data_IF_697631931117
#
_entry.id   IF_697631931117
#
_cell.length_a   1.000
_cell.length_b   1.000
_cell.length_c   1.000
_cell.angle_alpha   90.00
_cell.angle_beta   90.00
_cell.angle_gamma   90.00
#
_symmetry.space_group_name_H-M   'P 1'
#
loop_
_entity.id
_entity.type
_entity.pdbx_description
1 polymer ?
#
# COMPACT_ATOMS: atom_id res chain seq x y z
N UNK A 1 18.97 -10.09 -24.28
CA UNK A 1 18.24 -9.81 -23.48
C UNK A 1 16.96 -10.30 -23.77
N UNK A 2 16.26 -11.43 -22.96
CA UNK A 2 14.85 -11.60 -23.87
C UNK A 2 13.78 -10.85 -22.83
N UNK A 3 13.40 -9.97 -23.81
CA UNK A 3 12.19 -8.69 -23.14
C UNK A 3 10.51 -9.24 -22.59
N UNK A 4 10.32 -9.48 -21.16
CA UNK A 4 9.32 -9.89 -20.83
C UNK A 4 8.30 -9.21 -21.73
N UNK A 5 7.64 -10.08 -22.00
CA UNK A 5 6.44 -9.80 -22.41
C UNK A 5 5.43 -8.53 -22.13
N UNK A 6 4.85 -7.63 -22.70
CA UNK A 6 4.01 -6.47 -21.98
C UNK A 6 2.78 -7.09 -21.58
N UNK A 7 2.63 -7.22 -20.43
CA UNK A 7 1.17 -7.23 -19.54
C UNK A 7 -0.08 -6.03 -19.93
N UNK A 8 -1.17 -6.58 -20.17
CA UNK A 8 -2.28 -5.80 -20.26
C UNK A 8 -2.91 -6.50 -18.95
N UNK A 9 -3.65 -5.41 -18.51
CA UNK A 9 -5.02 -5.15 -17.76
C UNK A 9 -6.23 -4.31 -17.77
N UNK A 10 -7.36 -4.20 -17.60
CA UNK A 10 -8.12 -3.52 -17.34
C UNK A 10 -8.12 -2.13 -16.40
N UNK A 11 -7.38 -2.80 -15.38
CA UNK A 11 -7.11 -1.94 -13.99
C UNK A 11 -5.71 -2.36 -13.34
N UNK A 12 -4.84 -1.54 -13.61
CA UNK A 12 -3.38 -1.37 -12.64
C UNK A 12 -3.29 -0.58 -11.23
N UNK A 13 -2.93 -1.38 -10.33
CA UNK A 13 -3.18 -0.96 -9.16
C UNK A 13 -1.05 -0.97 -8.99
N UNK A 14 -1.32 0.38 -8.50
CA UNK A 14 0.25 0.57 -8.01
C UNK A 14 0.13 0.99 -6.62
N UNK A 15 0.76 -0.12 -5.58
CA UNK A 15 0.88 0.06 -3.88
C UNK A 15 0.12 -1.27 -3.39
N UNK A 16 0.54 -1.51 -2.44
CA UNK A 16 -0.07 -3.08 -1.49
C UNK A 16 -0.66 -2.50 -0.19
N UNK A 17 -0.29 -1.71 0.01
CA UNK A 17 -1.45 -0.78 1.26
C UNK A 17 -2.70 -1.08 1.36
N UNK A 18 -3.49 -0.35 2.72
CA UNK A 18 -4.87 -1.37 2.51
C UNK A 18 -5.58 -0.64 1.27
N UNK A 19 -5.43 0.15 1.36
CA UNK A 19 -5.90 1.40 -0.10
C UNK A 19 -5.40 -0.04 -1.66
N UNK A 20 -4.72 -0.20 -1.23
CA UNK A 20 -4.19 -1.04 -3.08
C UNK A 20 -4.96 -1.94 -2.92
N UNK A 21 -4.98 -2.75 -1.83
CA UNK A 21 -5.80 -4.06 -1.59
C UNK A 21 -7.17 -4.04 -1.87
N UNK A 22 -7.96 -2.96 -0.59
CA UNK A 22 -9.42 -2.63 -0.82
C UNK A 22 -9.79 -2.26 -2.64
N UNK A 23 -8.94 -1.95 -3.30
CA UNK A 23 -9.07 -1.59 -4.50
C UNK A 23 -8.94 -2.43 -5.51
N UNK A 24 -7.70 -3.68 -5.12
CA UNK A 24 -8.07 -4.77 -6.07
C UNK A 24 -9.14 -5.18 -5.72
N UNK A 25 -9.44 -5.80 -4.26
CA UNK A 25 -10.89 -6.43 -3.97
C UNK A 25 -11.93 -6.33 -5.17
N UNK A 26 -12.16 -4.65 -4.84
CA UNK A 26 -13.50 -4.44 -5.50
C UNK A 26 -13.26 -4.81 -7.40
N UNK A 27 -11.62 -4.38 -7.46
CA UNK A 27 -12.03 -4.07 -9.03
C UNK A 27 -11.99 -5.97 -9.44
N UNK A 28 -11.79 -6.86 -8.73
CA UNK A 28 -11.38 -8.39 -9.07
C UNK A 28 -12.82 -8.82 -8.80
N UNK A 29 -13.91 -8.35 -8.22
CA UNK A 29 -15.26 -8.57 -7.92
C UNK A 29 -16.06 -7.89 -8.67
N UNK A 30 -15.40 -7.09 -9.85
CA UNK A 30 -16.20 -6.43 -10.62
C UNK A 30 -15.51 -6.95 -12.71
N UNK A 31 -14.94 -7.90 -12.03
CA UNK A 31 -14.29 -9.40 -13.47
C UNK A 31 -13.54 -7.97 -14.14
N UNK A 32 -12.84 -7.24 -13.06
CA UNK A 32 -11.83 -6.27 -14.37
C UNK A 32 -10.51 -6.89 -14.73
N UNK A 33 -10.22 -7.69 -13.77
CA UNK A 33 -8.93 -8.70 -14.03
C UNK A 33 -7.59 -8.11 -13.51
N UNK A 34 -7.58 -7.48 -12.03
CA UNK A 34 -6.75 -6.36 -12.16
C UNK A 34 -5.02 -7.04 -12.14
N UNK A 35 -4.00 -5.87 -11.96
CA UNK A 35 -2.84 -6.14 -12.12
C UNK A 35 -2.73 -5.67 -10.97
N UNK A 36 -2.19 -6.09 -9.30
CA UNK A 36 -1.24 -5.39 -8.38
C UNK A 36 -0.23 -5.64 -8.36
N UNK A 37 0.60 -4.45 -8.57
CA UNK A 37 2.35 -4.03 -8.57
C UNK A 37 2.60 -3.22 -7.04
N UNK A 38 3.64 -4.74 -6.52
CA UNK A 38 3.67 -3.94 -4.98
C UNK A 38 5.29 -4.01 -5.05
N UNK A 39 5.90 -3.46 -3.96
CA UNK A 39 7.17 -2.75 -4.61
C UNK A 39 8.13 -3.61 -3.10
N UNK A 40 8.73 -3.51 -2.50
CA UNK A 40 9.72 -3.90 -1.66
C UNK A 40 9.22 -4.17 -0.50
N UNK A 41 8.08 -3.52 0.16
CA UNK A 41 7.51 -3.19 1.48
C UNK A 41 5.56 -3.95 0.90
N UNK A 42 5.84 -5.12 1.26
CA UNK A 42 4.70 -5.49 0.70
C UNK A 42 3.47 -5.31 2.19
N UNK A 43 2.45 -4.52 1.73
CA UNK A 43 1.44 -4.24 3.10
C UNK A 43 1.32 -2.34 3.49
N UNK A 44 2.28 -2.34 2.77
CA UNK A 44 3.00 -0.87 3.62
C UNK A 44 2.86 -0.21 5.28
N UNK A 45 2.66 0.58 5.50
CA UNK A 45 3.14 1.21 6.77
C UNK A 45 2.46 0.16 8.05
N UNK A 46 1.31 -0.11 7.83
CA UNK A 46 0.92 -1.25 8.89
C UNK A 46 1.18 -2.29 9.28
N UNK A 47 2.38 -2.82 8.15
CA UNK A 47 3.18 -3.81 8.47
C UNK A 47 4.48 -3.90 9.78
N UNK A 48 4.61 -2.61 9.71
CA UNK A 48 5.71 -1.72 10.97
C UNK A 48 4.81 -1.49 12.13
N UNK A 49 3.26 -1.81 12.58
CA UNK A 49 2.56 -1.03 13.40
C UNK A 49 2.73 -2.11 14.32
N UNK A 50 1.96 -2.32 15.38
CA UNK A 50 1.50 -3.38 16.14
C UNK A 50 0.21 -3.15 16.25
N UNK A 51 -0.35 -1.92 16.99
CA UNK A 51 -1.78 -2.37 17.40
C UNK A 51 -2.74 -1.23 16.29
N UNK A 52 -3.94 -2.19 16.19
CA UNK A 52 -4.78 -1.24 14.89
C UNK A 52 -5.95 -1.04 15.15
N UNK A 53 -6.48 -0.27 15.82
CA UNK A 53 -7.85 0.08 16.56
C UNK A 53 -8.79 0.60 15.83
N UNK A 54 -8.17 1.52 14.65
CA UNK A 54 -8.78 2.57 13.77
C UNK A 54 -9.39 1.92 12.12
N UNK A 55 -9.10 0.65 12.56
CA UNK A 55 -9.49 0.15 11.24
C UNK A 55 -11.26 -0.75 10.90
N UNK A 56 -12.07 -0.29 10.29
CA UNK A 56 -13.73 -0.49 10.76
C UNK A 56 -13.48 -1.80 10.66
N UNK A 57 -14.39 -2.44 11.16
CA UNK A 57 -14.58 -3.74 11.12
C UNK A 57 -14.84 -4.57 12.06
N UNK A 58 -13.36 -4.05 12.98
CA UNK A 58 -13.11 -5.03 14.26
C UNK A 58 -13.28 -4.15 15.44
N UNK A 59 -14.06 -4.71 16.28
CA UNK A 59 -13.98 -4.60 17.39
C UNK A 59 -13.48 -3.92 18.56
N UNK A 60 -12.34 -5.49 18.44
CA UNK A 60 -11.16 -5.35 19.44
C UNK A 60 -9.84 -5.20 18.55
N UNK A 61 -8.93 -4.36 19.41
CA UNK A 61 -7.51 -4.58 18.88
C UNK A 61 -6.90 -5.56 18.15
N UNK A 62 -6.60 -5.07 17.04
CA UNK A 62 -5.86 -5.87 15.61
C UNK A 62 -4.41 -5.76 15.61
N UNK A 63 -3.44 -6.53 14.86
CA UNK A 63 -2.24 -6.68 14.47
C UNK A 63 -2.23 -6.17 13.05
N UNK A 64 -1.32 -4.74 12.44
CA UNK A 64 -1.13 -4.57 11.53
C UNK A 64 -0.34 -5.20 10.26
N UNK A 65 0.75 -6.47 11.07
CA UNK A 65 0.96 -7.38 10.06
C UNK A 65 0.02 -8.17 9.64
N UNK A 66 -1.18 -8.94 10.30
CA UNK A 66 -2.19 -9.69 10.54
C UNK A 66 -3.18 -9.17 9.19
N UNK A 67 -3.26 -8.27 9.99
CA UNK A 67 -4.64 -7.32 8.94
C UNK A 67 -4.06 -7.17 7.07
N UNK A 68 -2.57 -6.88 7.40
CA UNK A 68 -1.91 -7.02 6.03
C UNK A 68 -2.09 -7.94 4.98
N UNK A 69 -1.95 -9.13 5.79
CA UNK A 69 -1.97 -10.69 5.11
C UNK A 69 -3.42 -11.15 4.75
N UNK A 70 -4.47 -10.57 5.81
CA UNK A 70 -5.37 -10.94 5.26
C UNK A 70 -6.38 -10.81 4.16
N UNK A 71 -5.88 -8.99 4.22
CA UNK A 71 -6.14 -8.45 3.16
C UNK A 71 -5.88 -8.68 1.58
N UNK A 72 -4.34 -9.22 2.11
CA UNK A 72 -3.26 -9.95 0.91
C UNK A 72 -4.46 -11.19 0.10
N UNK A 73 -4.59 -12.03 1.08
CA UNK A 73 -4.94 -12.89 0.59
C UNK A 73 -6.77 -12.87 0.75
N UNK A 74 -7.03 -12.26 0.81
CA UNK A 74 -8.39 -11.50 0.40
C UNK A 74 -8.28 -11.54 -0.99
N UNK A 75 -7.66 -10.72 -1.25
CA UNK A 75 -7.38 -9.71 -3.10
C UNK A 75 -6.60 -11.04 -3.81
N UNK A 76 -5.90 -11.95 -3.80
CA UNK A 76 -5.69 -12.94 -4.20
C UNK A 76 -6.70 -13.56 -4.39
N UNK A 77 -7.80 -14.39 -3.34
CA UNK A 77 -8.35 -15.63 -3.56
C UNK A 77 -9.69 -14.50 -4.40
N UNK A 78 -10.54 -13.52 -4.45
CA UNK A 78 -11.27 -13.10 -5.35
C UNK A 78 -10.26 -12.71 -7.09
N UNK A 79 -9.16 -13.02 -7.11
CA UNK A 79 -8.67 -13.00 -8.53
C UNK A 79 -7.53 -12.27 -8.70
N UNK A 80 -7.18 -11.40 -8.14
CA UNK A 80 -6.28 -9.94 -8.44
C UNK A 80 -4.76 -11.00 -8.75
N UNK A 81 -4.46 -10.61 -10.07
CA UNK A 81 -3.24 -10.69 -10.28
C UNK A 81 -1.60 -9.93 -9.15
N UNK A 82 -1.37 -10.72 -8.64
CA UNK A 82 -0.04 -9.85 -7.79
C UNK A 82 1.37 -9.96 -8.25
N UNK A 83 1.99 -8.66 -8.58
CA UNK A 83 3.09 -8.84 -9.00
C UNK A 83 3.95 -8.07 -8.32
N UNK A 84 5.45 -8.41 -8.17
CA UNK A 84 6.33 -8.16 -7.46
C UNK A 84 7.06 -7.15 -8.46
N UNK A 85 7.04 -6.01 -8.26
CA UNK A 85 8.46 -4.95 -8.74
C UNK A 85 7.59 -3.35 -8.43
N UNK A 86 8.53 -2.97 -8.91
CA UNK A 86 8.66 -1.18 -8.80
C UNK A 86 8.77 -0.71 -9.90
N UNK A 87 6.88 0.21 -9.76
CA UNK A 87 6.75 1.08 -10.86
C UNK A 87 7.95 2.40 -11.05
N UNK A 88 8.61 2.85 -12.27
CA UNK A 88 9.84 3.63 -12.56
C UNK A 88 8.58 4.90 -12.77
N UNK A 89 8.06 4.26 -14.01
CA UNK A 89 7.82 5.38 -14.41
C UNK A 89 6.21 5.16 -15.15
N UNK A 90 5.25 6.06 -15.36
CA UNK A 90 3.82 6.11 -15.82
C UNK A 90 3.69 7.33 -17.12
N UNK A 91 3.15 6.81 -17.95
CA UNK A 91 2.72 7.31 -19.11
C UNK A 91 1.29 7.55 -19.07
N UNK A 92 0.64 8.80 -18.58
CA UNK A 92 -0.87 8.47 -18.83
C UNK A 92 -1.34 10.14 -20.03
N UNK A 93 -0.34 10.11 -21.25
CA UNK A 93 -0.82 11.02 -21.98
C UNK A 93 -1.73 9.98 -23.29
N UNK A 94 -1.50 8.63 -23.51
CA UNK A 94 -1.57 7.78 -24.36
C UNK A 94 -2.67 7.08 -23.78
N UNK A 95 -4.08 6.16 -24.35
CA UNK A 95 -4.37 4.94 -23.94
C UNK A 95 -4.19 3.57 -24.95
N UNK A 96 -4.20 2.92 -24.09
CA UNK A 96 -4.23 2.72 -22.78
C UNK A 96 -2.58 3.03 -22.01
N UNK A 97 -3.26 3.72 -20.59
CA UNK A 97 -1.74 3.90 -20.11
C UNK A 97 -0.38 2.80 -19.84
N UNK A 98 0.75 3.34 -19.63
CA UNK A 98 1.49 2.58 -20.19
C UNK A 98 2.17 2.99 -18.57
N UNK A 99 3.11 1.96 -17.88
CA UNK A 99 3.84 1.74 -16.22
C UNK A 99 4.72 0.85 -16.95
N UNK A 100 5.66 1.23 -16.40
CA UNK A 100 7.18 0.41 -16.43
C UNK A 100 7.77 0.29 -14.99
N UNK A 101 8.04 -0.86 -14.78
CA UNK A 101 8.83 -1.77 -13.44
C UNK A 101 9.96 -1.66 -13.66
N UNK A 102 10.78 -1.58 -12.59
CA UNK A 102 12.31 -1.37 -12.27
C UNK A 102 13.47 -3.07 -12.99
N UNK A 103 12.49 -4.05 -13.02
CA UNK A 103 12.99 -5.09 -13.54
C UNK A 103 12.70 -4.74 -15.18
N UNK A 104 12.18 -4.28 -15.33
CA UNK A 104 11.73 -3.93 -16.94
C UNK A 104 10.60 -4.34 -17.86
N UNK A 105 9.61 -4.84 -16.88
CA UNK A 105 8.57 -5.15 -16.94
C UNK A 105 7.62 -3.88 -17.30
N UNK A 106 6.83 -4.69 -18.88
CA UNK A 106 6.19 -3.15 -19.32
C UNK A 106 4.71 -3.66 -18.73
N UNK A 107 4.34 -2.73 -18.23
CA UNK A 107 2.36 -2.80 -17.98
C UNK A 107 1.37 -2.12 -18.98
N UNK A 108 0.77 -2.22 -19.61
CA UNK A 108 -0.72 -1.60 -20.09
C UNK A 108 -2.20 -1.50 -19.76
N UNK A 109 -2.39 -0.30 -19.03
CA UNK A 109 -4.08 -0.42 -18.78
C UNK A 109 -4.84 0.66 -19.13
N UNK A 110 -6.26 -0.30 -18.79
CA UNK A 110 -7.46 0.92 -19.09
C UNK A 110 -7.32 2.07 -18.32
N UNK A 111 -7.13 1.89 -16.94
CA UNK A 111 -7.07 2.62 -16.30
C UNK A 111 -6.11 2.06 -14.90
N UNK A 112 -5.46 3.16 -14.35
CA UNK A 112 -4.38 2.90 -13.05
C UNK A 112 -4.90 3.64 -12.09
N UNK A 113 -5.03 2.85 -11.02
CA UNK A 113 -4.92 2.93 -9.29
C UNK A 113 -3.72 3.56 -8.72
N UNK A 114 -3.44 4.92 -8.07
CA UNK A 114 -1.97 5.19 -7.50
C UNK A 114 -2.72 4.78 -6.03
N UNK A 115 -1.77 4.11 -5.12
CA UNK A 115 -1.96 3.86 -3.88
C UNK A 115 -1.17 3.38 -2.89
N UNK A 116 0.27 4.14 -3.25
CA UNK A 116 1.95 4.09 -3.00
C UNK A 116 1.63 4.67 -1.46
N UNK A 117 0.63 4.91 -0.57
CA UNK A 117 1.28 5.49 0.39
C UNK A 117 1.79 6.57 0.90
N UNK A 118 2.24 6.69 1.76
CA UNK A 118 3.27 7.88 1.94
C UNK A 118 4.19 7.56 3.13
N UNK A 119 5.47 8.55 3.24
CA UNK A 119 6.46 8.07 4.42
C UNK A 119 6.18 9.34 5.18
N UNK A 120 6.71 9.24 6.47
CA UNK A 120 6.61 10.47 7.72
C UNK A 120 8.17 11.19 7.09
N UNK A 121 7.87 12.41 7.27
CA UNK A 121 9.13 13.67 7.50
C UNK A 121 9.23 14.13 8.49
N UNK A 122 10.19 12.79 8.83
CA UNK A 122 11.10 13.44 10.12
C UNK A 122 12.28 14.71 9.85
N UNK A 123 12.90 15.02 11.10
CA UNK A 123 13.42 16.40 11.22
C UNK A 123 15.21 15.78 11.33
N UNK A 124 15.33 14.31 11.63
CA UNK A 124 16.46 13.90 11.33
C UNK A 124 17.31 14.17 12.67
N UNK A 125 16.64 14.79 13.65
CA UNK A 125 17.44 15.18 14.83
C UNK A 125 17.78 13.85 15.85
N UNK A 126 18.72 14.15 16.38
CA UNK A 126 19.01 12.80 17.52
C UNK A 126 18.13 12.28 17.86
N UNK A 127 17.35 13.47 19.06
CA UNK A 127 16.28 13.43 20.02
C UNK A 127 15.01 12.44 19.30
N UNK A 128 14.73 12.90 18.09
CA UNK A 128 13.60 12.31 17.25
C UNK A 128 13.35 10.47 17.25
N UNK A 129 14.96 9.81 16.64
CA UNK A 129 15.00 8.77 16.88
C UNK A 129 15.23 8.19 17.85
N UNK A 130 16.00 8.77 19.64
CA UNK A 130 15.82 8.40 20.41
C UNK A 130 14.27 7.75 21.04
N UNK A 131 13.68 8.89 20.96
CA UNK A 131 12.23 8.86 21.52
C UNK A 131 11.47 8.47 20.86
N UNK A 132 11.19 8.01 19.17
CA UNK A 132 10.49 7.82 18.75
C UNK A 132 9.88 6.70 19.18
N UNK A 133 8.00 7.21 19.05
CA UNK A 133 7.16 5.53 19.47
C UNK A 133 7.07 5.81 21.39
N UNK A 134 8.30 6.95 21.98
CA UNK A 134 8.38 7.46 23.02
C UNK A 134 7.92 8.70 24.02
N UNK A 135 6.94 9.63 23.17
CA UNK A 135 6.58 11.02 23.12
C UNK A 135 6.93 11.49 22.01
N UNK A 136 7.63 10.77 20.62
CA UNK A 136 7.87 11.57 19.51
C UNK A 136 7.48 10.64 18.46
N UNK A 137 6.34 10.97 18.11
CA UNK A 137 5.19 10.77 16.59
C UNK A 137 5.14 11.18 15.32
N UNK A 138 5.61 10.88 14.04
CA UNK A 138 5.21 11.35 13.11
C UNK A 138 3.24 11.60 12.62
N UNK A 139 2.58 11.21 13.75
CA UNK A 139 0.82 11.04 13.17
C UNK A 139 0.29 10.80 14.27
N UNK A 140 -0.33 11.82 14.56
CA UNK A 140 -0.96 12.65 15.39
C UNK A 140 -2.20 11.11 15.72
N UNK A 141 -2.92 11.42 14.53
CA UNK A 141 -4.15 10.33 14.51
C UNK A 141 -4.27 9.36 14.87
N UNK A 142 -2.56 8.31 14.51
CA UNK A 142 -2.81 6.85 14.46
C UNK A 142 -1.49 6.45 16.08
N UNK A 143 -0.89 7.03 16.88
CA UNK A 143 -0.55 7.00 17.71
C UNK A 143 -0.39 8.13 18.79
N UNK A 144 -0.93 9.37 18.64
CA UNK A 144 -0.45 10.03 20.13
C UNK A 144 -2.15 10.01 20.94
N UNK A 145 -3.19 10.28 20.40
CA UNK A 145 -4.15 9.89 20.68
C UNK A 145 -4.75 8.83 21.97
N UNK A 146 -3.87 7.96 22.06
CA UNK A 146 -4.14 6.72 22.54
C UNK A 146 -2.86 6.72 23.38
N UNK A 147 -1.68 6.90 23.42
CA UNK A 147 -0.98 7.18 24.09
C UNK A 147 -0.31 8.41 25.37
N UNK A 148 -0.70 9.61 25.37
CA UNK A 148 -0.85 10.73 25.98
C UNK A 148 -2.15 11.60 25.84
N UNK A 149 -2.74 11.59 27.09
CA UNK A 149 -3.71 12.58 27.41
C UNK A 149 -2.57 13.93 27.34
N UNK A 150 -2.91 14.95 26.41
CA UNK A 150 -2.07 15.82 25.44
C UNK A 150 -3.01 17.00 26.14
N UNK A 151 -4.18 16.93 27.37
CA UNK A 151 -4.96 17.69 27.77
C UNK A 151 -5.20 18.21 29.43
N UNK A 152 -4.16 17.46 29.74
CA UNK A 152 -3.75 17.62 31.45
C UNK A 152 -2.41 18.46 31.82
N UNK A 153 -1.43 18.81 30.33
CA UNK A 153 -0.50 19.88 30.50
C UNK A 153 -0.74 21.44 30.34
#
# INVERSE_FOLDING_TARGET
>A
MSQNPTKHTKVLIIGSGPAGYTAAVYAARAMLNPILVYGSAPGGQLTTTTDVENYPGFADVIQGPWLMDQMKDQAKAVGTEMIQDHIQSVNLKSTPFEAVGDTGQKFTADSIIISTGAQARWLNIKSEQEFRGFGVSACATCCLLYTSDAADD
#
